data_IF_240241495839
#
_entry.id   IF_240241495839
#
_cell.length_a   1.000
_cell.length_b   1.000
_cell.length_c   1.000
_cell.angle_alpha   90.00
_cell.angle_beta   90.00
_cell.angle_gamma   90.00
#
_symmetry.space_group_name_H-M   'P 1'
#
loop_
_entity.id
_entity.type
_entity.pdbx_description
1 polymer ?
#
# COMPACT_ATOMS: atom_id res chain seq x y z
N UNK A 1 1.81 13.79 -3.27
CA UNK A 1 2.49 14.82 -3.94
C UNK A 1 3.24 16.29 -3.23
N UNK A 2 4.23 16.71 -3.68
CA UNK A 2 4.35 18.03 -3.21
C UNK A 2 3.69 19.27 -4.25
N UNK A 3 3.00 19.93 -3.81
CA UNK A 3 2.18 21.13 -4.29
C UNK A 3 2.71 22.41 -3.28
N UNK A 4 2.53 23.58 -3.94
CA UNK A 4 2.79 24.69 -3.54
C UNK A 4 1.30 25.16 -2.90
N UNK A 5 0.82 26.30 -2.35
CA UNK A 5 -0.59 26.38 -2.55
C UNK A 5 -0.48 28.12 -2.75
N UNK A 6 -0.95 28.50 -3.59
CA UNK A 6 -1.60 29.63 -4.10
C UNK A 6 -1.22 31.02 -3.35
N UNK A 7 -1.46 31.07 -2.08
CA UNK A 7 -1.26 32.23 -1.35
C UNK A 7 0.37 31.87 -0.16
N UNK A 8 0.93 31.38 -1.15
CA UNK A 8 2.69 30.70 -0.35
C UNK A 8 2.96 32.52 -1.00
N UNK A 9 3.69 32.51 0.39
CA UNK A 9 4.62 34.01 0.63
C UNK A 9 5.82 34.16 -0.30
N UNK A 10 6.39 32.64 0.13
CA UNK A 10 7.96 32.63 -0.67
C UNK A 10 7.49 31.38 -1.56
N UNK A 11 7.01 31.72 -3.04
CA UNK A 11 6.59 30.92 -4.23
C UNK A 11 8.02 30.39 -4.76
N UNK A 12 8.82 31.17 -5.15
CA UNK A 12 10.50 31.00 -5.40
C UNK A 12 11.17 29.80 -5.03
N UNK A 13 11.32 30.40 -3.70
CA UNK A 13 11.87 29.22 -2.48
C UNK A 13 11.26 27.65 -2.47
N UNK A 14 10.09 27.96 -2.59
CA UNK A 14 9.40 26.64 -2.13
C UNK A 14 9.30 26.28 -4.06
N UNK A 15 9.30 26.36 -5.04
CA UNK A 15 9.96 25.84 -6.09
C UNK A 15 10.71 25.27 -6.11
N UNK A 16 11.98 26.17 -6.00
CA UNK A 16 13.45 25.59 -5.69
C UNK A 16 13.82 24.66 -4.58
N UNK A 17 13.00 24.11 -3.45
CA UNK A 17 12.67 23.23 -2.48
C UNK A 17 12.21 21.94 -3.48
N UNK A 18 11.11 22.07 -4.08
CA UNK A 18 10.54 21.07 -4.98
C UNK A 18 11.54 20.95 -5.88
N UNK A 19 12.18 21.34 -6.78
CA UNK A 19 13.07 20.93 -7.57
C UNK A 19 13.95 20.55 -6.89
N UNK A 20 15.13 20.49 -5.86
CA UNK A 20 15.80 19.77 -5.23
C UNK A 20 15.23 18.50 -4.65
N UNK A 21 13.87 18.54 -3.97
CA UNK A 21 13.60 17.29 -3.13
C UNK A 21 13.48 16.12 -4.54
N UNK A 22 13.08 16.67 -5.54
CA UNK A 22 12.72 16.13 -6.70
C UNK A 22 14.29 15.72 -8.13
N UNK A 23 15.13 16.23 -7.41
CA UNK A 23 16.73 16.40 -8.15
C UNK A 23 17.28 14.65 -8.66
N UNK A 24 18.21 14.36 -9.44
CA UNK A 24 18.75 13.19 -9.80
C UNK A 24 19.36 12.91 -8.30
N UNK A 25 20.25 14.03 -7.50
CA UNK A 25 21.06 13.55 -6.56
C UNK A 25 20.13 13.11 -5.51
N UNK A 26 19.18 13.33 -5.36
CA UNK A 26 18.39 13.17 -3.82
C UNK A 26 17.59 11.54 -4.15
N UNK A 27 17.31 11.72 -6.04
CA UNK A 27 16.48 9.97 -6.25
C UNK A 27 17.71 9.35 -5.47
N UNK A 28 18.97 9.55 -6.61
CA UNK A 28 20.33 8.58 -5.88
C UNK A 28 20.57 8.16 -4.23
N UNK A 29 20.07 8.64 -3.74
CA UNK A 29 20.06 8.74 -1.89
C UNK A 29 18.88 7.96 -1.58
N UNK A 30 17.91 8.39 -2.26
CA UNK A 30 16.46 7.61 -1.99
C UNK A 30 16.16 6.23 -2.82
N UNK A 31 16.88 6.30 -3.29
CA UNK A 31 17.51 4.43 -4.13
C UNK A 31 17.77 3.84 -3.28
N UNK A 32 18.73 4.08 -2.34
CA UNK A 32 19.25 3.48 -1.54
C UNK A 32 17.96 2.18 -0.04
N UNK A 33 17.29 3.22 -0.27
CA UNK A 33 15.92 2.97 0.74
C UNK A 33 15.32 1.01 -0.01
N UNK A 34 15.45 0.10 1.03
CA UNK A 34 14.86 -1.49 1.26
C UNK A 34 13.61 -0.64 0.62
N UNK A 35 12.64 -0.27 1.51
CA UNK A 35 11.17 0.06 1.71
C UNK A 35 10.55 0.46 0.85
N UNK A 36 11.02 0.92 -0.69
CA UNK A 36 10.00 1.92 -1.26
C UNK A 36 11.07 2.24 -2.21
N UNK A 37 10.00 2.32 -3.46
CA UNK A 37 10.95 3.06 -4.65
C UNK A 37 10.55 4.32 -4.73
N UNK A 38 11.97 4.74 -5.26
CA UNK A 38 11.66 6.36 -6.07
C UNK A 38 10.83 6.39 -7.39
N UNK A 39 10.43 7.52 -7.75
CA UNK A 39 9.95 7.82 -9.07
C UNK A 39 10.85 7.92 -10.24
N UNK A 40 11.78 8.20 -9.73
CA UNK A 40 12.86 8.39 -10.84
C UNK A 40 13.78 6.62 -10.83
N UNK A 41 12.61 5.61 -12.17
CA UNK A 41 13.18 4.64 -12.56
C UNK A 41 14.93 4.56 -12.57
N UNK A 42 15.67 5.16 -13.57
CA UNK A 42 16.69 4.76 -13.90
C UNK A 42 17.60 4.68 -12.29
N UNK A 43 17.52 4.99 -11.10
CA UNK A 43 18.31 4.50 -10.12
C UNK A 43 17.58 3.59 -9.29
N UNK A 44 17.03 3.14 -9.73
CA UNK A 44 16.33 1.40 -9.15
C UNK A 44 16.49 0.36 -9.51
N UNK A 45 17.17 -0.39 -8.31
CA UNK A 45 17.99 -1.30 -8.35
C UNK A 45 17.07 -2.52 -7.60
N UNK A 46 16.99 -3.48 -8.25
CA UNK A 46 16.49 -5.03 -7.73
C UNK A 46 17.47 -5.05 -6.52
N UNK A 47 17.24 -5.46 -5.63
CA UNK A 47 18.13 -5.78 -4.28
C UNK A 47 18.52 -7.36 -4.14
N UNK A 48 17.09 -7.80 -4.94
CA UNK A 48 16.94 -9.24 -4.59
C UNK A 48 16.93 -9.97 -6.44
N UNK A 49 17.78 -10.68 -7.03
CA UNK A 49 17.68 -11.17 -8.11
C UNK A 49 16.32 -11.69 -8.89
N UNK A 50 15.71 -12.11 -8.08
CA UNK A 50 14.48 -12.91 -8.24
C UNK A 50 13.17 -11.54 -7.79
N UNK A 51 12.95 -10.22 -8.02
CA UNK A 51 12.07 -9.88 -7.67
C UNK A 51 12.02 -8.66 -8.96
N UNK A 52 11.16 -9.03 -9.83
CA UNK A 52 10.58 -8.83 -11.16
C UNK A 52 10.36 -6.76 -10.98
N UNK A 53 11.28 -5.79 -10.93
CA UNK A 53 10.38 -4.34 -11.00
C UNK A 53 9.41 -4.18 -11.49
N UNK A 54 9.76 -4.39 -13.16
CA UNK A 54 8.97 -4.10 -13.99
C UNK A 54 6.97 -3.98 -14.04
N UNK A 55 7.09 -5.21 -12.76
CA UNK A 55 5.15 -4.90 -12.73
C UNK A 55 5.11 -3.82 -11.50
N UNK A 56 5.54 -2.96 -10.86
CA UNK A 56 5.48 -1.61 -10.11
C UNK A 56 5.54 -0.65 -11.05
N UNK A 57 5.39 -0.55 -12.41
CA UNK A 57 5.59 0.24 -13.23
C UNK A 57 4.57 0.40 -14.50
N UNK A 58 4.56 -0.99 -15.00
CA UNK A 58 3.25 -1.31 -16.29
C UNK A 58 2.01 -1.28 -15.20
N UNK A 59 1.76 -1.98 -14.39
CA UNK A 59 0.41 -2.38 -13.75
C UNK A 59 -0.18 -0.93 -13.38
N UNK A 60 -1.32 -1.19 -13.32
CA UNK A 60 -2.53 -0.01 -12.57
C UNK A 60 -2.50 -0.23 -11.03
N UNK A 61 -2.17 0.60 -10.58
CA UNK A 61 -1.64 0.56 -9.20
C UNK A 61 -3.06 0.28 -8.53
N UNK A 62 -3.36 -0.63 -7.22
CA UNK A 62 -4.15 -0.69 -6.62
C UNK A 62 -4.62 0.77 -5.68
N UNK A 63 -5.40 0.94 -5.36
CA UNK A 63 -5.93 2.19 -4.56
C UNK A 63 -5.59 2.22 -3.20
N UNK A 64 -4.76 2.49 -2.26
CA UNK A 64 -4.45 2.28 -0.50
C UNK A 64 -5.57 1.99 -0.11
N UNK A 65 -6.74 1.76 -0.90
CA UNK A 65 -7.72 1.44 -0.11
C UNK A 65 -9.08 1.37 -1.00
N UNK A 66 -10.12 0.55 -0.30
CA UNK A 66 -11.11 0.30 -0.93
C UNK A 66 -11.71 0.78 -0.83
N UNK A 67 -12.99 2.23 -1.32
CA UNK A 67 -13.87 3.35 -1.21
C UNK A 67 -15.15 2.01 -0.62
N UNK A 68 -15.40 0.83 -1.26
CA UNK A 68 -16.46 0.14 -0.67
C UNK A 68 -15.97 -0.60 1.07
N UNK A 69 -14.61 -0.54 1.10
CA UNK A 69 -14.57 -0.99 2.69
C UNK A 69 -14.85 -0.01 3.67
N UNK A 70 -14.30 1.13 2.99
CA UNK A 70 -14.35 2.50 3.74
C UNK A 70 -15.41 2.00 4.20
N UNK A 71 -16.82 2.47 3.09
CA UNK A 71 -18.16 2.63 3.36
C UNK A 71 -18.65 1.74 4.33
N UNK A 72 -18.07 0.45 3.98
CA UNK A 72 -18.50 -0.81 4.74
C UNK A 72 -18.02 -0.62 6.46
N UNK A 73 -16.98 0.43 7.00
CA UNK A 73 -16.75 0.30 8.41
C UNK A 73 -17.21 1.73 8.31
N UNK A 74 -17.92 2.71 7.78
CA UNK A 74 -18.58 3.54 8.08
C UNK A 74 -19.82 3.12 8.92
N UNK A 75 -20.54 1.99 7.78
CA UNK A 75 -22.05 1.53 8.24
C UNK A 75 -21.91 0.43 9.21
N UNK A 76 -20.52 -0.15 9.39
CA UNK A 76 -20.30 -1.41 10.02
C UNK A 76 -19.76 -1.08 10.89
N UNK A 77 -19.48 -0.61 12.38
CA UNK A 77 -17.49 -0.13 12.94
C UNK A 77 -17.12 -1.52 13.48
N UNK A 78 -17.79 -2.45 13.64
CA UNK A 78 -17.25 -3.87 14.08
C UNK A 78 -16.63 -4.76 12.86
N UNK A 79 -16.75 -4.16 11.80
CA UNK A 79 -16.18 -4.92 10.47
C UNK A 79 -14.86 -5.57 10.20
N UNK A 80 -14.33 -4.02 10.98
CA UNK A 80 -12.63 -4.77 11.21
C UNK A 80 -11.88 -6.06 12.19
N UNK A 81 -13.19 -6.22 13.11
CA UNK A 81 -12.88 -7.90 13.96
C UNK A 81 -13.23 -8.77 13.16
N UNK A 82 -13.56 -8.67 12.38
CA UNK A 82 -13.84 -10.03 11.55
C UNK A 82 -12.68 -10.22 10.13
N UNK A 83 -12.19 -9.34 10.28
CA UNK A 83 -10.71 -9.52 9.72
C UNK A 83 -9.90 -10.31 10.04
N UNK A 84 -9.89 -9.49 11.35
CA UNK A 84 -8.89 -10.64 12.35
C UNK A 84 -9.10 -12.02 12.60
N UNK A 85 -10.38 -12.73 12.30
CA UNK A 85 -10.68 -13.82 12.50
C UNK A 85 -10.42 -14.80 11.18
N UNK A 86 -11.08 -13.94 9.97
CA UNK A 86 -10.80 -14.17 8.25
C UNK A 86 -9.35 -14.52 8.51
N UNK A 87 -8.32 -14.06 8.75
CA UNK A 87 -6.55 -14.33 8.98
C UNK A 87 -6.36 -15.27 9.31
N UNK A 88 -6.81 -15.54 11.04
CA UNK A 88 -6.58 -16.98 11.32
C UNK A 88 -6.85 -18.27 10.76
N UNK A 89 -8.65 -18.11 10.30
CA UNK A 89 -9.25 -18.94 10.00
C UNK A 89 -8.49 -19.51 8.31
N UNK A 90 -7.71 -18.85 7.16
CA UNK A 90 -6.48 -18.35 6.51
C UNK A 90 -5.76 -19.46 6.60
N UNK A 91 -4.93 -18.94 7.52
CA UNK A 91 -4.17 -19.86 8.36
C UNK A 91 -4.04 -21.36 8.21
N UNK A 92 -5.28 -21.21 8.89
CA UNK A 92 -5.83 -22.53 9.01
C UNK A 92 -5.90 -23.92 7.95
N UNK A 93 -6.31 -22.61 7.08
CA UNK A 93 -6.59 -23.76 5.38
C UNK A 93 -5.16 -23.93 5.12
N UNK A 94 -4.65 -23.27 4.87
CA UNK A 94 -2.63 -23.02 4.15
C UNK A 94 -2.49 -23.76 4.87
N UNK A 95 -2.32 -24.35 5.91
CA UNK A 95 -1.96 -25.36 7.05
C UNK A 95 -2.39 -26.44 7.03
N UNK A 96 -3.61 -26.76 6.07
CA UNK A 96 -4.15 -27.90 5.82
C UNK A 96 -5.19 -28.47 7.18
N UNK A 97 -5.04 -27.47 8.45
CA UNK A 97 -5.91 -27.70 9.82
C UNK A 97 -7.18 -27.65 9.70
N UNK A 98 -7.75 -27.35 8.42
CA UNK A 98 -9.41 -26.72 7.89
C UNK A 98 -9.49 -26.62 6.65
N UNK A 99 -10.74 -26.93 6.17
CA UNK A 99 -11.06 -27.32 4.57
C UNK A 99 -11.88 -26.28 4.55
N UNK A 100 -10.97 -25.38 3.04
CA UNK A 100 -12.04 -23.89 2.90
C UNK A 100 -13.36 -23.85 3.05
N UNK A 101 -14.24 -24.82 3.04
CA UNK A 101 -15.59 -24.85 3.16
C UNK A 101 -15.89 -24.50 4.77
N UNK A 102 -15.52 -25.51 5.26
CA UNK A 102 -15.45 -25.11 6.95
C UNK A 102 -14.73 -24.58 7.36
N UNK A 103 -14.13 -23.04 6.95
CA UNK A 103 -13.92 -21.78 7.37
C UNK A 103 -14.49 -21.05 7.14
N UNK A 104 -15.13 -21.00 5.37
CA UNK A 104 -15.76 -20.10 5.33
C UNK A 104 -17.38 -19.88 6.24
N UNK A 105 -18.03 -21.20 6.91
CA UNK A 105 -18.68 -21.38 7.31
C UNK A 105 -18.67 -20.77 8.94
N UNK A 106 -17.18 -21.26 9.63
CA UNK A 106 -16.77 -20.28 10.79
C UNK A 106 -16.57 -19.10 10.45
N UNK A 107 -16.13 -18.21 9.64
CA UNK A 107 -16.20 -17.04 9.24
C UNK A 107 -17.49 -16.30 9.45
N UNK A 108 -18.39 -16.96 8.78
CA UNK A 108 -20.07 -16.06 8.70
C UNK A 108 -20.54 -16.28 9.74
N UNK A 109 -20.12 -17.51 10.43
CA UNK A 109 -21.34 -17.80 11.80
C UNK A 109 -20.05 -16.77 13.15
N UNK A 110 -19.55 -16.37 13.12
CA UNK A 110 -18.09 -15.14 13.87
C UNK A 110 -18.64 -13.72 13.28
N UNK A 111 -18.91 -13.48 12.14
CA UNK A 111 -19.00 -12.08 11.64
C UNK A 111 -20.67 -11.63 11.58
N UNK A 112 -21.62 -12.58 11.82
CA UNK A 112 -22.80 -12.14 11.76
C UNK A 112 -23.38 -11.80 13.41
N UNK A 113 -22.58 -12.04 14.02
CA UNK A 113 -22.97 -11.49 15.54
C UNK A 113 -23.09 -10.13 15.60
#
# INVERSE_FOLDING_TARGET
>A
MMTITSTATNKEDAWDLIKFVNSNEVAKIKAHNKSELTSRKDYITAQTPSVNLEAFYTLKPLPATDPLLISLQMQKPGISQIGDVGRQLFIDVYQGKKTVENALKAWEKQGNT
#
